data_IF_642927136368
#
_entry.id   IF_642927136368
#
_cell.length_a   1.000
_cell.length_b   1.000
_cell.length_c   1.000
_cell.angle_alpha   90.00
_cell.angle_beta   90.00
_cell.angle_gamma   90.00
#
_symmetry.space_group_name_H-M   'P 1'
#
loop_
_entity.id
_entity.type
_entity.pdbx_description
1 polymer ?
#
# COMPACT_ATOMS: atom_id res chain seq x y z
N UNK A 1 12.83 -15.69 2.83
CA UNK A 1 12.05 -14.77 2.89
C UNK A 1 12.97 -13.82 2.04
N UNK A 2 14.53 -13.75 2.05
CA UNK A 2 14.83 -13.05 0.62
C UNK A 2 15.01 -13.43 -0.88
N UNK A 3 14.61 -14.03 -0.58
CA UNK A 3 13.95 -15.33 -2.04
C UNK A 3 13.33 -14.84 -3.31
N UNK A 4 11.93 -14.59 -2.34
CA UNK A 4 10.94 -13.98 -2.57
C UNK A 4 10.97 -12.71 -2.76
N UNK A 5 11.74 -11.61 -2.67
CA UNK A 5 12.12 -9.86 -3.10
C UNK A 5 12.59 -9.83 -4.45
N UNK A 6 13.19 -10.82 -4.81
CA UNK A 6 14.08 -11.30 -5.72
C UNK A 6 13.26 -11.08 -7.29
N UNK A 7 11.61 -11.72 -7.03
CA UNK A 7 11.24 -11.87 -8.12
C UNK A 7 10.59 -10.71 -7.96
N UNK A 8 10.50 -10.11 -9.48
CA UNK A 8 9.53 -8.59 -10.16
C UNK A 8 8.29 -8.96 -9.54
N UNK A 9 7.55 -9.72 -10.16
CA UNK A 9 6.17 -10.23 -9.70
C UNK A 9 5.64 -9.91 -8.42
N UNK A 10 6.47 -10.34 -7.43
CA UNK A 10 6.65 -9.76 -5.69
C UNK A 10 6.05 -8.57 -5.60
N UNK A 11 7.12 -7.49 -6.15
CA UNK A 11 7.00 -6.17 -5.94
C UNK A 11 5.54 -5.67 -6.17
N UNK A 12 4.55 -6.01 -6.69
CA UNK A 12 3.37 -5.84 -7.37
C UNK A 12 2.47 -6.59 -6.64
N UNK A 13 2.40 -8.07 -6.29
CA UNK A 13 1.31 -8.30 -5.85
C UNK A 13 1.34 -8.35 -4.11
N UNK A 14 2.74 -8.29 -3.57
CA UNK A 14 2.62 -7.61 -1.92
C UNK A 14 2.29 -6.51 -1.52
N UNK A 15 2.40 -5.36 -1.96
CA UNK A 15 1.75 -4.09 -1.73
C UNK A 15 0.12 -4.24 -2.36
N UNK A 16 -0.28 -4.74 -2.89
CA UNK A 16 -1.66 -5.24 -3.44
C UNK A 16 -1.93 -5.71 -2.19
N UNK A 17 -1.88 -7.33 -2.00
CA UNK A 17 -2.36 -7.57 -1.07
C UNK A 17 -2.61 -6.94 -0.08
N UNK A 18 -1.55 -6.11 0.34
CA UNK A 18 -1.56 -5.52 2.10
C UNK A 18 -2.99 -4.43 1.94
N UNK A 19 -2.87 -3.97 0.95
CA UNK A 19 -3.86 -2.76 0.53
C UNK A 19 -5.48 -3.39 0.65
N UNK A 20 -5.39 -4.27 0.18
CA UNK A 20 -6.75 -5.53 0.62
C UNK A 20 -6.97 -5.73 1.88
N UNK A 21 -5.76 -6.29 2.89
CA UNK A 21 -5.59 -6.96 4.25
C UNK A 21 -6.06 -5.25 4.79
N UNK A 22 -5.63 -4.44 4.17
CA UNK A 22 -5.60 -2.57 5.57
C UNK A 22 -7.28 -2.11 5.39
N UNK A 23 -7.61 -2.85 4.30
CA UNK A 23 -9.26 -2.09 4.00
C UNK A 23 -10.13 -2.79 4.94
N UNK A 24 -10.20 -3.55 5.49
CA UNK A 24 -11.17 -4.22 6.79
C UNK A 24 -10.67 -3.82 7.51
N UNK A 25 -9.77 -2.74 7.84
CA UNK A 25 -9.80 -1.99 9.02
C UNK A 25 -11.09 -0.97 9.07
N UNK A 26 -11.70 -0.52 8.15
CA UNK A 26 -13.09 0.14 7.59
C UNK A 26 -13.98 -0.21 8.05
N UNK A 27 -15.23 0.04 8.65
CA UNK A 27 -16.72 -0.29 8.67
C UNK A 27 -16.88 -1.23 7.64
N UNK A 28 -17.36 -2.73 7.39
CA UNK A 28 -18.28 -3.20 8.72
C UNK A 28 -17.66 -3.48 9.52
N UNK A 29 -16.54 -3.58 9.38
CA UNK A 29 -15.37 -4.85 10.28
C UNK A 29 -14.50 -4.33 11.29
N UNK A 30 -14.17 -2.70 10.70
CA UNK A 30 -13.52 -1.73 12.55
C UNK A 30 -12.47 -2.75 12.86
N UNK A 31 -11.54 -3.71 12.23
CA UNK A 31 -10.43 -4.29 12.79
C UNK A 31 -8.98 -3.42 12.49
N UNK A 32 -9.46 -2.00 13.04
CA UNK A 32 -8.48 -0.83 13.58
C UNK A 32 -6.76 -1.55 13.62
N UNK A 33 -6.69 -2.67 14.10
CA UNK A 33 -5.23 -3.20 14.58
C UNK A 33 -4.81 -3.54 13.25
N UNK A 34 -5.22 -3.87 12.18
CA UNK A 34 -4.87 -4.06 11.07
C UNK A 34 -3.56 -3.12 10.83
N UNK A 35 -4.64 -1.98 10.87
CA UNK A 35 -3.47 -0.84 10.44
C UNK A 35 -1.75 -0.84 10.88
N UNK A 36 -1.97 -0.91 12.40
CA UNK A 36 -0.53 -0.86 12.95
C UNK A 36 0.56 -2.27 12.45
N UNK A 37 -0.11 -3.49 11.72
CA UNK A 37 0.72 -4.50 11.25
C UNK A 37 0.99 -3.76 10.03
N UNK A 38 -0.09 -3.66 8.79
CA UNK A 38 -0.33 -3.41 7.55
C UNK A 38 1.01 -2.26 6.96
N UNK A 39 1.03 -1.54 7.75
CA UNK A 39 1.80 0.27 7.42
C UNK A 39 3.10 -0.27 7.57
N UNK A 40 3.88 -0.86 9.15
CA UNK A 40 5.20 -1.32 8.92
C UNK A 40 5.88 -2.03 8.18
N UNK A 41 5.00 -3.28 7.77
CA UNK A 41 4.77 -4.49 6.72
C UNK A 41 5.27 -3.54 5.09
N UNK A 42 4.72 -2.90 4.73
CA UNK A 42 4.37 -1.96 3.66
C UNK A 42 6.30 -0.61 3.80
N UNK A 43 6.15 -0.24 5.07
CA UNK A 43 7.18 0.30 5.03
C UNK A 43 9.05 -0.33 5.12
N UNK A 44 8.83 -1.62 5.71
CA UNK A 44 9.62 -2.40 5.38
C UNK A 44 9.71 -2.73 3.83
N UNK A 45 8.79 -3.22 3.42
CA UNK A 45 8.77 -3.47 2.06
C UNK A 45 9.44 -2.68 1.51
N UNK A 46 8.97 -1.23 1.44
CA UNK A 46 9.42 -0.24 0.27
C UNK A 46 10.89 0.27 0.77
N UNK A 47 11.67 0.10 2.31
CA UNK A 47 12.93 0.29 2.77
C UNK A 47 14.01 -1.03 1.76
N UNK A 48 13.45 -2.37 1.81
CA UNK A 48 14.01 -3.11 1.16
C UNK A 48 14.28 -3.57 -0.26
N UNK A 49 13.22 -2.52 -1.15
CA UNK A 49 13.54 -2.33 -2.54
C UNK A 49 13.96 -0.87 -2.54
N UNK A 50 14.08 -0.16 -1.59
CA UNK A 50 14.82 1.36 -2.23
C UNK A 50 15.83 1.41 -3.10
N UNK A 51 16.91 -0.09 -2.93
CA UNK A 51 18.05 0.34 -3.83
C UNK A 51 17.69 0.33 -5.31
N UNK A 52 16.14 -0.56 -6.19
CA UNK A 52 15.99 -0.57 -7.25
C UNK A 52 15.33 0.89 -8.10
N UNK A 53 15.28 1.89 -7.39
CA UNK A 53 14.60 2.99 -7.82
C UNK A 53 13.57 3.67 -7.37
N UNK A 54 13.24 4.88 -7.39
CA UNK A 54 11.99 6.07 -7.11
C UNK A 54 11.21 5.16 -7.92
N UNK A 55 11.33 4.70 -8.81
CA UNK A 55 9.98 4.34 -9.59
C UNK A 55 9.23 3.38 -9.27
N UNK A 56 10.21 2.55 -8.52
CA UNK A 56 9.68 1.27 -8.19
C UNK A 56 9.28 1.21 -6.80
N UNK A 57 9.40 2.57 -5.74
CA UNK A 57 9.00 2.84 -4.43
C UNK A 57 7.22 3.48 -4.76
N UNK A 58 7.80 4.28 -5.89
CA UNK A 58 6.00 4.74 -6.54
C UNK A 58 4.76 3.68 -6.59
N UNK A 59 5.36 2.99 -7.65
CA UNK A 59 4.56 1.51 -8.15
C UNK A 59 4.17 0.79 -6.43
N UNK A 60 5.49 0.28 -5.84
CA UNK A 60 4.91 -0.23 -4.42
C UNK A 60 3.65 0.88 -3.59
N UNK A 61 3.54 2.19 -3.13
CA UNK A 61 2.57 2.55 -2.82
C UNK A 61 1.06 2.60 -3.47
N UNK A 62 1.87 2.96 -4.74
CA UNK A 62 0.40 2.82 -5.62
C UNK A 62 -0.67 1.70 -6.25
N UNK A 63 0.31 0.52 -5.92
CA UNK A 63 -0.14 -1.14 -6.06
C UNK A 63 -0.90 -1.16 -4.57
N UNK A 64 -0.31 -0.81 -3.45
CA UNK A 64 -0.97 -0.71 -1.80
C UNK A 64 -2.24 0.51 -2.18
N UNK A 65 -2.00 1.37 -2.37
CA UNK A 65 -3.14 2.73 -2.62
C UNK A 65 -4.04 1.88 -3.61
N UNK A 66 -4.02 1.29 -4.39
CA UNK A 66 -5.16 0.62 -5.57
C UNK A 66 -5.85 -0.57 -4.99
N UNK A 67 -4.89 -1.24 -4.05
CA UNK A 67 -5.63 -2.68 -3.68
C UNK A 67 -6.24 -1.75 -2.31
N UNK A 68 -6.23 -1.17 -1.56
CA UNK A 68 -6.93 -0.45 -0.83
C UNK A 68 -8.24 -0.17 -0.84
N UNK A 69 -7.80 0.90 -2.23
CA UNK A 69 -9.62 1.35 -2.67
C UNK A 69 -10.38 0.42 -3.68
N UNK A 70 -9.80 -0.26 -4.28
CA UNK A 70 -10.64 -1.45 -5.07
C UNK A 70 -11.96 -1.83 -3.94
N UNK A 71 -10.92 -2.19 -2.87
CA UNK A 71 -11.71 -2.78 -1.53
C UNK A 71 -12.83 -2.29 -0.99
N UNK A 72 -12.66 -1.00 -0.88
CA UNK A 72 -13.64 -0.02 0.22
C UNK A 72 -14.20 0.76 -1.01
N UNK A 73 -14.06 0.99 -1.81
CA UNK A 73 -15.04 1.27 -2.84
C UNK A 73 -15.82 0.51 -3.26
N UNK A 74 -16.07 -1.26 -3.34
CA UNK A 74 -16.95 -2.21 -3.63
C UNK A 74 -18.38 -1.76 -3.03
N UNK A 75 -18.30 -1.20 -1.76
CA UNK A 75 -19.84 -0.40 -1.47
C UNK A 75 -20.67 0.45 -2.27
N UNK A 76 -19.99 1.11 -3.10
CA UNK A 76 -20.06 2.18 -4.37
C UNK A 76 -20.84 1.42 -5.41
N UNK A 77 -20.59 0.15 -5.60
CA UNK A 77 -21.37 -0.44 -6.67
C UNK A 77 -22.93 -0.55 -5.97
N UNK A 78 -23.15 -0.98 -4.99
CA UNK A 78 -24.67 -1.05 -4.77
C UNK A 78 -25.48 0.65 -4.58
N UNK A 79 -24.33 1.27 -4.59
CA UNK A 79 -25.43 2.70 -4.38
C UNK A 79 -25.85 2.73 -6.23
N UNK A 80 -24.82 2.90 -6.74
CA UNK A 80 -24.90 3.03 -8.24
C UNK A 80 -25.85 1.66 -9.09
N UNK A 81 -26.34 0.61 -8.50
CA UNK A 81 -27.74 -0.40 -8.55
C UNK A 81 -29.06 0.14 -8.71
N UNK A 82 -28.91 1.69 -7.93
CA UNK A 82 -30.26 1.78 -7.79
C UNK A 82 -30.95 2.63 -9.21
N UNK A 83 -29.95 3.14 -10.50
CA UNK A 83 -30.60 3.90 -10.62
C UNK A 83 -29.71 2.24 -12.16
N UNK A 84 -31.07 2.47 -13.19
CA UNK A 84 -30.51 1.33 -14.30
C UNK A 84 -29.33 2.33 -15.30
N UNK A 85 -29.53 3.57 -15.62
CA UNK A 85 -28.28 4.01 -16.45
C UNK A 85 -27.30 4.12 -16.06
N UNK A 86 -27.07 3.93 -15.21
CA UNK A 86 -25.28 3.93 -14.16
C UNK A 86 -24.98 2.65 -14.43
N UNK A 87 -25.47 1.43 -14.16
CA UNK A 87 -25.06 0.22 -14.48
C UNK A 87 -23.71 0.28 -15.15
N UNK A 88 -23.90 0.60 -16.50
CA UNK A 88 -23.25 0.82 -17.17
C UNK A 88 -21.30 1.30 -17.07
N UNK A 89 -21.37 2.43 -16.41
CA UNK A 89 -20.46 3.60 -15.14
C UNK A 89 -19.45 2.72 -14.02
N UNK A 90 -20.42 1.30 -13.37
CA UNK A 90 -19.73 0.73 -12.43
C UNK A 90 -18.43 0.33 -12.96
N UNK A 91 -18.26 -0.46 -13.52
CA UNK A 91 -16.80 -1.25 -13.60
C UNK A 91 -15.80 -0.52 -14.21
N UNK A 92 -16.20 0.79 -14.92
CA UNK A 92 -15.65 2.11 -15.18
C UNK A 92 -14.97 2.67 -13.88
N UNK A 93 -15.48 2.76 -13.00
CA UNK A 93 -15.94 3.68 -12.15
C UNK A 93 -14.93 2.98 -11.03
N UNK A 94 -15.22 1.08 -10.65
CA UNK A 94 -14.86 0.52 -9.76
C UNK A 94 -13.00 0.68 -9.89
N UNK A 95 -12.86 0.44 -11.72
CA UNK A 95 -11.54 1.05 -11.75
C UNK A 95 -10.48 2.19 -11.77
N UNK A 96 -11.04 2.95 -12.65
CA UNK A 96 -10.75 4.25 -12.50
C UNK A 96 -10.41 4.74 -11.43
N UNK A 97 -11.31 4.86 -10.36
CA UNK A 97 -11.51 5.42 -8.72
C UNK A 97 -10.35 5.55 -8.31
N UNK A 98 -10.26 3.56 -7.93
CA UNK A 98 -8.77 3.16 -6.94
C UNK A 98 -7.66 3.60 -8.06
N UNK A 99 -7.37 3.42 -8.57
CA UNK A 99 -6.16 3.96 -9.69
C UNK A 99 -5.66 5.18 -9.48
N UNK A 100 -6.73 6.23 -9.93
CA UNK A 100 -6.89 7.51 -9.61
C UNK A 100 -5.98 8.04 -8.01
N UNK A 101 -6.99 7.28 -6.75
CA UNK A 101 -6.54 7.47 -5.38
C UNK A 101 -5.29 6.92 -5.13
N UNK A 102 -5.21 5.74 -6.00
CA UNK A 102 -3.76 5.06 -5.68
C UNK A 102 -2.59 5.42 -6.16
N UNK A 103 -2.29 7.21 -7.28
CA UNK A 103 -1.70 7.91 -7.18
C UNK A 103 -1.01 8.32 -6.00
N UNK A 104 -2.00 9.07 -5.04
CA UNK A 104 -1.66 10.07 -3.76
C UNK A 104 -0.76 9.11 -3.21
N UNK A 105 -1.10 7.68 -2.66
CA UNK A 105 -0.13 6.31 -2.11
C UNK A 105 0.72 6.24 -2.81
N UNK A 106 1.00 6.24 -4.01
CA UNK A 106 1.96 6.28 -4.27
C UNK A 106 2.74 7.27 -4.80
N UNK A 107 2.67 8.82 -4.51
CA UNK A 107 3.15 9.67 -4.50
C UNK A 107 3.59 9.74 -3.16
N UNK A 108 2.65 9.49 -1.96
CA UNK A 108 3.79 9.58 -0.44
C UNK A 108 4.91 8.32 -0.54
N UNK A 109 4.92 7.50 -1.13
CA UNK A 109 5.73 6.42 -1.22
C UNK A 109 7.36 7.02 -2.57
N UNK A 110 6.72 8.27 -2.98
CA UNK A 110 8.50 8.36 -3.70
C UNK A 110 8.81 9.38 -2.71
N UNK A 111 7.92 10.06 -1.92
CA UNK A 111 8.18 11.30 -1.17
C UNK A 111 8.97 10.53 -0.36
N UNK A 112 8.43 9.73 0.56
CA UNK A 112 9.26 8.63 1.88
C UNK A 112 10.76 8.13 1.16
N UNK A 113 10.49 7.98 -0.07
CA UNK A 113 12.18 7.48 -1.29
C UNK A 113 12.81 8.77 -1.07
N UNK A 114 12.57 9.76 -1.57
CA UNK A 114 13.06 11.11 -1.82
C UNK A 114 13.95 11.62 -0.37
N UNK A 115 13.10 11.45 0.79
CA UNK A 115 13.79 12.19 1.59
C UNK A 115 14.72 11.25 2.53
N UNK A 116 15.27 10.27 1.70
CA UNK A 116 16.16 9.12 2.53
C UNK A 116 15.59 8.64 4.06
N UNK A 117 14.90 8.64 4.30
CA UNK A 117 14.19 7.45 5.26
C UNK A 117 15.49 6.09 5.47
N UNK A 118 16.18 5.85 4.64
CA UNK A 118 17.41 4.92 4.76
C UNK A 118 18.22 5.37 6.20
N UNK A 119 18.42 6.77 5.86
CA UNK A 119 19.34 7.40 7.15
C UNK A 119 19.05 7.54 8.36
N UNK A 120 17.96 7.84 8.86
CA UNK A 120 17.20 7.61 9.48
C UNK A 120 16.60 6.28 10.46
N UNK A 121 16.46 5.40 9.42
CA UNK A 121 16.39 3.93 10.09
C UNK A 121 17.41 2.78 10.47
N UNK A 122 18.75 3.80 9.68
CA UNK A 122 20.01 2.79 9.85
C UNK A 122 19.98 3.47 11.34
N UNK A 123 19.82 4.67 11.81
CA UNK A 123 20.55 5.49 13.14
C UNK A 123 19.33 4.53 14.06
N UNK A 124 18.15 4.43 13.79
CA UNK A 124 17.24 3.88 14.85
C UNK A 124 17.30 2.22 14.95
N UNK A 125 18.14 1.43 13.91
CA UNK A 125 18.20 0.41 14.05
C UNK A 125 19.75 -0.03 14.89
N UNK A 126 20.57 0.90 14.69
CA UNK A 126 22.16 0.71 15.48
C UNK A 126 21.54 1.15 16.76
N UNK A 127 20.53 2.43 17.01
CA UNK A 127 20.57 2.71 18.26
C UNK A 127 19.78 1.82 19.55
N UNK A 128 19.20 0.64 18.41
CA UNK A 128 18.24 -0.16 18.99
C UNK A 128 18.97 -1.73 19.17
N UNK A 129 19.90 -1.87 18.64
CA UNK A 129 20.78 -2.81 18.56
C UNK A 129 21.77 -2.76 19.47
N UNK A 130 22.35 -1.25 19.74
CA UNK A 130 23.13 -0.91 21.00
C UNK A 130 22.48 -0.84 22.36
N UNK A 131 21.21 -0.41 22.61
CA UNK A 131 20.24 -0.97 23.90
C UNK A 131 19.64 -2.63 24.11
N UNK A 132 19.98 -3.11 23.27
CA UNK A 132 19.90 -4.79 22.90
C UNK A 132 21.23 -5.33 23.39
N UNK A 133 22.06 -4.66 23.63
CA UNK A 133 23.97 -5.51 23.82
C UNK A 133 23.87 -4.89 25.34
N UNK A 134 23.61 -3.99 25.93
CA UNK A 134 24.02 -3.63 27.19
C UNK A 134 22.93 -4.41 28.11
#
# INVERSE_FOLDING_TARGET
MIFFLKNKIFIYIIPFTLGLVTSFSLPPYNYFFINFLTFPILLFFLISNYKKGKWTSFIIGWMFGFGYFVSNLYWITNALKFEENFKVLIPIALILIPLFLGLFYGLASLTCSYFNLKKKIFFYTNFFNLFLHN
#
